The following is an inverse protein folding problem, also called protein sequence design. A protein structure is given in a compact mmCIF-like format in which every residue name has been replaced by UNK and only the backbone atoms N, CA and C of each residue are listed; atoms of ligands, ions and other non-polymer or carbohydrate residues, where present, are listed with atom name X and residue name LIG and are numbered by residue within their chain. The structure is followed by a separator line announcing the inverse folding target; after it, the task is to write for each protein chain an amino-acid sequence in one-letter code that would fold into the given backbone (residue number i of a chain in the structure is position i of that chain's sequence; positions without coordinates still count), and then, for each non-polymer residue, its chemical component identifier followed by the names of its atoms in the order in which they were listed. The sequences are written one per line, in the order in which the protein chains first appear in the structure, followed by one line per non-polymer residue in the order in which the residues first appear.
data_IF_446605323086
#
_entry.id   IF_446605323086
#
_cell.length_a   1.000
_cell.length_b   1.000
_cell.length_c   1.000
_cell.angle_alpha   90.00
_cell.angle_beta   90.00
_cell.angle_gamma   90.00
#
_symmetry.space_group_name_H-M   'P 1'
#
loop_
_entity.id
_entity.type
_entity.pdbx_description
1 polymer ?
#
# COMPACT_ATOMS: atom_id res chain seq x y z
N UNK A 1 20.44 -20.87 24.07
CA UNK A 1 21.36 -19.92 23.00
C UNK A 1 20.66 -19.18 22.49
N UNK A 2 21.06 -17.55 22.89
CA UNK A 2 20.21 -16.66 22.20
C UNK A 2 19.78 -16.28 20.80
N UNK A 3 18.83 -16.18 20.59
CA UNK A 3 18.33 -16.39 18.89
C UNK A 3 18.78 -14.91 18.75
N UNK A 4 19.52 -15.03 17.58
CA UNK A 4 20.66 -13.51 17.44
C UNK A 4 19.03 -12.94 16.35
N UNK A 5 18.86 -12.16 16.83
CA UNK A 5 17.09 -11.51 16.25
C UNK A 5 17.84 -11.20 14.74
N UNK A 6 16.94 -11.40 13.67
CA UNK A 6 17.47 -11.05 11.96
C UNK A 6 17.85 -9.08 12.44
N UNK A 7 18.59 -8.45 11.49
CA UNK A 7 19.60 -7.39 11.67
C UNK A 7 17.75 -6.37 10.97
N UNK A 8 17.96 -5.41 11.61
CA UNK A 8 16.43 -4.65 11.52
C UNK A 8 16.02 -4.91 9.70
N UNK A 9 16.82 -4.49 8.63
CA UNK A 9 16.42 -5.04 7.47
C UNK A 9 15.87 -6.06 6.87
N UNK A 10 16.53 -7.22 7.83
CA UNK A 10 16.15 -8.56 7.73
C UNK A 10 14.54 -8.60 7.96
N UNK A 11 14.11 -7.83 8.79
CA UNK A 11 13.09 -8.30 9.58
C UNK A 11 11.58 -7.16 9.17
N UNK A 12 12.68 -5.94 8.27
CA UNK A 12 11.48 -5.12 7.07
C UNK A 12 11.08 -6.16 6.31
N UNK A 13 12.15 -6.40 5.64
CA UNK A 13 11.75 -7.36 4.17
C UNK A 13 10.69 -8.22 4.65
N UNK A 14 11.37 -8.84 5.66
CA UNK A 14 10.22 -10.36 5.98
C UNK A 14 8.36 -9.72 6.29
N UNK A 15 8.93 -8.37 6.98
CA UNK A 15 7.13 -7.81 7.28
C UNK A 15 6.86 -7.15 6.08
N UNK A 16 7.35 -6.38 5.21
CA UNK A 16 6.62 -6.24 4.13
C UNK A 16 6.39 -7.34 2.85
N UNK A 17 6.95 -8.65 2.76
CA UNK A 17 6.61 -9.78 2.00
C UNK A 17 5.63 -10.08 2.70
N UNK A 18 5.93 -10.31 4.04
CA UNK A 18 4.15 -11.09 4.27
C UNK A 18 3.19 -10.69 4.34
N UNK A 19 3.34 -8.69 4.37
CA UNK A 19 2.16 -7.81 4.37
C UNK A 19 1.42 -7.82 2.54
N UNK A 20 2.61 -7.95 1.61
CA UNK A 20 2.19 -8.22 0.39
C UNK A 20 1.50 -9.52 0.14
N UNK A 21 2.11 -10.40 1.37
CA UNK A 21 1.11 -11.94 1.22
C UNK A 21 -0.03 -12.01 1.45
N UNK A 22 -0.18 -11.03 2.52
CA UNK A 22 -1.31 -11.15 3.44
C UNK A 22 -2.60 -10.42 2.22
N UNK A 23 -2.63 -9.63 1.23
CA UNK A 23 -3.21 -8.75 0.69
C UNK A 23 -3.99 -10.01 -0.55
N UNK A 24 -2.60 -10.93 -1.05
CA UNK A 24 -3.91 -11.87 -1.97
C UNK A 24 -4.27 -13.01 -0.94
N UNK A 25 -4.07 -13.14 0.05
CA UNK A 25 -4.44 -14.33 1.07
C UNK A 25 -5.87 -13.94 1.50
N UNK A 26 -6.32 -12.84 1.92
CA UNK A 26 -6.98 -12.44 2.33
C UNK A 26 -8.04 -11.89 1.27
N UNK A 27 -9.31 -12.32 1.76
CA UNK A 27 -10.65 -11.70 -0.04
C UNK A 27 -10.84 -10.55 0.95
N UNK A 28 -10.47 -9.66 -0.16
CA UNK A 28 -10.54 -7.97 0.16
C UNK A 28 -11.63 -7.83 -0.88
N UNK A 29 -13.27 -7.39 -1.04
CA UNK A 29 -14.37 -7.34 -1.25
C UNK A 29 -13.56 -6.41 -2.81
N UNK A 30 -13.68 -6.88 -3.98
CA UNK A 30 -13.79 -6.06 -5.29
C UNK A 30 -12.32 -6.58 -5.38
N UNK A 31 -11.64 -6.82 -5.34
CA UNK A 31 -9.54 -6.65 -5.07
C UNK A 31 -9.29 -8.41 -5.30
N UNK A 32 -7.93 -8.44 -5.79
CA UNK A 32 -7.56 -9.62 -6.22
C UNK A 32 -7.14 -10.74 -4.71
N UNK A 33 -7.96 -11.76 -4.94
CA UNK A 33 -7.11 -12.76 -3.54
C UNK A 33 -6.95 -14.27 -5.10
N UNK A 34 -6.41 -14.94 -3.85
CA UNK A 34 -6.44 -16.61 -4.42
C UNK A 34 -7.51 -16.99 -4.21
N UNK A 35 -8.19 -16.34 -3.70
CA UNK A 35 -9.90 -17.42 -4.07
C UNK A 35 -10.65 -16.99 -5.27
N UNK A 36 -9.90 -15.52 -5.80
CA UNK A 36 -11.16 -15.23 -6.26
C UNK A 36 -10.01 -13.97 -7.40
N UNK A 37 -9.61 -14.35 -8.55
CA UNK A 37 -9.10 -13.90 -9.97
C UNK A 37 -9.83 -13.08 -10.26
N UNK A 38 -9.01 -11.17 -10.76
CA UNK A 38 -10.11 -10.52 -11.15
C UNK A 38 -8.81 -9.51 -12.17
N UNK A 39 -9.18 -9.02 -12.44
CA UNK A 39 -8.89 -7.63 -13.33
C UNK A 39 -7.59 -7.82 -14.02
N UNK A 40 -7.92 -8.78 -14.63
CA UNK A 40 -6.69 -9.77 -15.47
C UNK A 40 -5.33 -10.24 -15.13
N UNK A 41 -5.49 -10.25 -13.93
CA UNK A 41 -4.48 -10.04 -12.91
C UNK A 41 -4.32 -11.88 -11.81
N UNK A 42 -3.61 -12.14 -11.43
CA UNK A 42 -3.50 -13.25 -10.86
C UNK A 42 -2.83 -13.08 -9.41
N UNK A 43 -2.87 -14.00 -8.05
CA UNK A 43 -2.23 -13.91 -7.00
C UNK A 43 -0.75 -14.09 -6.68
N UNK A 44 -0.69 -15.26 -7.82
CA UNK A 44 0.94 -15.84 -7.84
C UNK A 44 1.70 -14.52 -8.76
N UNK A 45 1.11 -13.23 -9.59
CA UNK A 45 1.69 -12.71 -10.39
C UNK A 45 2.02 -11.13 -8.92
N UNK A 46 1.40 -10.85 -8.13
CA UNK A 46 1.15 -10.16 -6.85
C UNK A 46 2.35 -10.68 -5.96
N UNK A 47 2.06 -12.12 -5.71
CA UNK A 47 3.76 -12.26 -4.79
C UNK A 47 5.34 -12.47 -5.62
N UNK A 48 4.77 -12.57 -6.87
CA UNK A 48 6.45 -12.63 -7.36
C UNK A 48 6.57 -10.82 -7.30
N UNK A 49 5.96 -9.88 -7.54
CA UNK A 49 6.11 -8.62 -7.91
C UNK A 49 6.84 -8.21 -6.47
N UNK A 50 5.97 -8.73 -5.46
CA UNK A 50 6.18 -7.94 -3.93
C UNK A 50 8.05 -9.12 -3.47
N UNK A 51 8.57 -9.99 -4.41
CA UNK A 51 9.39 -10.80 -4.14
C UNK A 51 10.49 -9.66 -4.68
N UNK A 52 10.37 -9.84 -5.85
CA UNK A 52 11.26 -8.56 -6.98
C UNK A 52 11.38 -7.41 -6.28
N UNK A 53 10.24 -6.35 -6.32
CA UNK A 53 10.50 -5.34 -5.91
C UNK A 53 10.47 -5.15 -4.20
N UNK A 54 10.65 -5.98 -3.35
CA UNK A 54 11.98 -6.08 -2.24
C UNK A 54 13.11 -5.88 -2.30
N UNK A 55 13.61 -6.21 -3.72
CA UNK A 55 15.07 -5.96 -3.60
C UNK A 55 15.63 -4.59 -4.38
N UNK A 56 14.57 -4.32 -4.92
CA UNK A 56 14.56 -2.75 -5.20
C UNK A 56 14.43 -1.47 -3.96
N UNK A 57 13.40 -1.90 -3.23
CA UNK A 57 12.88 -1.32 -1.67
C UNK A 57 14.03 -1.24 -0.93
N UNK A 58 14.74 -2.22 -0.45
CA UNK A 58 15.75 -2.70 0.15
C UNK A 58 16.89 -2.58 0.01
N UNK A 59 17.27 -1.89 -1.01
CA UNK A 59 18.77 -1.31 -1.36
C UNK A 59 19.32 -0.42 -0.26
N UNK A 60 20.20 -0.73 0.11
CA UNK A 60 20.96 -0.12 1.07
C UNK A 60 21.52 1.30 0.85
N UNK A 61 21.44 2.42 1.41
CA UNK A 61 21.51 4.08 1.08
C UNK A 61 20.96 4.64 0.14
N UNK A 62 19.71 3.69 -0.71
CA UNK A 62 19.07 4.55 -1.88
C UNK A 62 18.30 5.50 -1.83
N UNK A 63 18.22 6.38 -2.16
CA UNK A 63 17.19 7.55 -2.23
C UNK A 63 15.72 6.68 -2.86
N UNK A 64 14.66 8.02 -2.37
CA UNK A 64 13.22 7.24 -2.20
C UNK A 64 12.61 7.11 -4.37
N UNK A 65 13.41 7.59 -4.93
CA UNK A 65 13.01 7.61 -6.34
C UNK A 65 14.06 6.92 -7.54
N UNK A 66 14.53 6.15 -5.78
CA UNK A 66 15.43 5.59 -7.14
C UNK A 66 15.25 3.81 -6.51
N UNK A 67 14.47 3.73 -5.40
CA UNK A 67 13.82 2.32 -4.56
C UNK A 67 12.63 2.09 -5.57
N UNK A 68 11.88 3.62 -5.63
CA UNK A 68 10.90 3.32 -6.47
C UNK A 68 10.97 2.66 -8.32
N UNK A 69 12.41 3.46 -8.60
CA UNK A 69 12.61 2.98 -9.96
C UNK A 69 12.60 1.81 -10.40
N UNK A 70 13.83 0.99 -9.61
CA UNK A 70 14.19 -0.10 -9.48
C UNK A 70 13.36 -1.39 -9.40
N UNK A 71 12.13 -1.09 -7.81
CA UNK A 71 11.30 -1.57 -7.44
C UNK A 71 10.41 -2.14 -8.89
N UNK A 72 9.96 -0.96 -9.43
CA UNK A 72 9.00 -1.17 -10.87
C UNK A 72 9.20 -1.95 -11.54
N UNK A 73 10.69 -1.34 -12.12
CA UNK A 73 11.04 -1.66 -12.98
C UNK A 73 11.41 -3.81 -12.93
N UNK A 74 11.66 -4.18 -11.57
CA UNK A 74 12.03 -5.56 -11.35
C UNK A 74 10.38 -6.26 -11.17
N UNK A 75 9.67 -5.42 -11.22
CA UNK A 75 8.03 -5.79 -10.96
C UNK A 75 7.82 -6.03 -12.73
N UNK A 76 7.66 -4.97 -13.27
CA UNK A 76 7.73 -5.14 -14.98
C UNK A 76 8.11 -6.48 -15.99
N UNK A 77 9.68 -6.37 -14.98
CA UNK A 77 10.81 -7.35 -15.85
C UNK A 77 10.04 -9.06 -15.36
N UNK A 78 9.83 -9.03 -13.87
CA UNK A 78 9.33 -10.31 -13.75
C UNK A 78 7.73 -11.12 -14.28
N UNK A 79 6.70 -10.01 -14.25
CA UNK A 79 5.37 -10.15 -14.65
C UNK A 79 5.02 -9.55 -15.79
N UNK A 80 5.32 -8.57 -16.34
CA UNK A 80 4.51 -7.58 -18.00
C UNK A 80 3.52 -6.66 -17.20
N UNK A 81 3.26 -6.46 -16.13
CA UNK A 81 2.20 -5.87 -16.00
C UNK A 81 2.02 -5.15 -14.60
N UNK A 82 1.23 -4.31 -14.15
CA UNK A 82 1.48 -3.23 -12.94
C UNK A 82 0.28 -4.01 -11.81
N UNK A 83 0.86 -3.99 -11.18
CA UNK A 83 0.24 -5.16 -9.66
C UNK A 83 0.33 -4.67 -8.52
N UNK A 84 1.56 -3.70 -8.44
CA UNK A 84 2.12 -3.10 -7.31
C UNK A 84 2.58 -2.07 -7.27
N UNK A 85 2.30 -0.98 -7.79
CA UNK A 85 3.01 0.35 -8.10
C UNK A 85 2.86 1.03 -7.37
N UNK A 86 1.80 1.32 -6.61
CA UNK A 86 0.85 1.86 -5.35
C UNK A 86 1.50 1.73 -3.84
N UNK A 87 1.59 0.27 -3.99
CA UNK A 87 2.51 -0.62 -2.44
C UNK A 87 4.13 0.20 -2.87
N UNK A 88 4.93 0.13 -3.73
CA UNK A 88 5.80 0.39 -4.15
C UNK A 88 6.31 1.86 -3.83
N UNK A 89 5.16 2.78 -4.36
CA UNK A 89 4.96 4.25 -4.07
C UNK A 89 4.90 4.38 -2.66
N UNK A 90 4.16 3.71 -1.81
CA UNK A 90 3.98 3.68 -0.36
C UNK A 90 4.93 3.42 0.78
N UNK A 91 6.09 2.37 0.11
CA UNK A 91 6.86 1.38 0.71
C UNK A 91 8.12 2.05 0.70
N UNK A 92 8.24 2.38 0.05
CA UNK A 92 9.79 3.18 -0.76
C UNK A 92 10.25 4.45 0.76
N UNK A 93 9.35 5.14 0.76
CA UNK A 93 9.43 6.18 2.05
C UNK A 93 9.70 5.39 3.60
N UNK A 94 8.83 4.60 4.10
CA UNK A 94 8.86 3.50 4.82
C UNK A 94 10.19 2.97 5.34
N UNK A 95 10.37 2.45 3.79
CA UNK A 95 11.82 1.85 3.93
C UNK A 95 13.29 2.60 4.00
N UNK A 96 13.17 3.81 3.43
CA UNK A 96 14.26 4.73 3.93
C UNK A 96 14.06 5.31 4.90
N UNK A 97 12.90 5.50 5.82
CA UNK A 97 12.87 6.06 7.32
C UNK A 97 13.14 4.82 8.33
N UNK A 98 13.49 3.79 7.97
CA UNK A 98 13.82 2.56 9.01
C UNK A 98 15.30 2.44 8.41
N UNK A 99 16.16 3.14 7.67
CA UNK A 99 17.54 2.91 7.64
C UNK A 99 17.91 4.21 8.69
N UNK A 100 17.24 5.08 9.36
CA UNK A 100 17.83 6.19 10.33
C UNK A 100 17.86 5.46 11.66
N UNK A 101 17.41 4.27 11.46
CA UNK A 101 17.11 3.19 13.20
C UNK A 101 18.82 2.37 13.10
N UNK A 102 18.75 1.99 14.35
CA UNK A 102 20.23 0.85 15.03
C UNK A 102 19.79 -0.69 14.00
N UNK A 103 20.29 -1.06 13.80
CA UNK A 103 20.49 -2.57 13.27
C UNK A 103 19.94 -3.57 14.28
N UNK A 104 19.61 -3.14 15.51
CA UNK A 104 19.10 -4.20 16.85
C UNK A 104 18.44 -3.13 17.25
N UNK A 105 17.51 -2.31 16.76
CA UNK A 105 16.69 -1.19 17.65
C UNK A 105 15.51 -1.75 17.11
N UNK A 106 15.02 -1.57 18.36
CA UNK A 106 13.17 -2.00 18.57
C UNK A 106 12.59 -0.49 17.79
N UNK A 107 11.67 -1.02 17.01
CA UNK A 107 10.80 -0.07 16.05
C UNK A 107 9.58 0.23 16.36
N UNK A 108 9.29 1.52 17.13
CA UNK A 108 8.22 2.47 17.57
C UNK A 108 7.60 3.13 16.10
N UNK A 109 6.31 2.66 16.39
CA UNK A 109 5.11 3.23 15.12
C UNK A 109 5.83 5.00 14.85
N UNK A 110 4.90 5.92 16.70
CA UNK A 110 5.75 6.83 16.15
C UNK A 110 7.01 7.51 16.02
N UNK A 111 8.37 6.82 16.50
CA UNK A 111 9.53 7.14 16.34
C UNK A 111 9.53 7.01 14.59
N UNK A 112 8.71 6.00 13.77
CA UNK A 112 8.79 5.25 12.49
C UNK A 112 8.02 6.75 12.02
N UNK A 113 7.47 6.96 12.06
CA UNK A 113 5.87 7.98 11.61
C UNK A 113 7.14 9.10 11.48
N UNK A 114 7.57 9.68 12.59
CA UNK A 114 8.21 10.83 12.38
C UNK A 114 9.30 10.66 11.75
N UNK A 115 10.16 9.62 11.57
CA UNK A 115 11.05 8.76 10.79
C UNK A 115 10.73 9.34 9.01
N UNK A 116 9.78 8.68 8.76
CA UNK A 116 9.00 9.14 7.76
C UNK A 116 8.84 10.65 7.01
N UNK A 117 8.27 11.27 8.18
CA UNK A 117 8.20 12.28 8.08
C UNK A 117 9.43 13.39 7.27
N UNK A 118 10.33 13.09 7.72
CA UNK A 118 11.93 13.45 7.76
C UNK A 118 12.22 13.02 6.24
N UNK A 119 12.29 11.50 5.50
CA UNK A 119 12.41 11.51 4.60
C UNK A 119 11.25 12.04 3.63
N UNK A 120 10.33 12.34 3.77
CA UNK A 120 9.18 13.32 3.06
C UNK A 120 9.34 14.35 2.60
N UNK A 121 9.78 15.30 4.14
CA UNK A 121 10.63 16.83 3.95
C UNK A 121 12.63 16.67 3.07
N UNK A 122 12.90 15.47 2.97
CA UNK A 122 14.23 15.74 2.27
C UNK A 122 14.03 15.34 0.52
N UNK A 123 13.10 14.67 0.23
CA UNK A 123 12.40 14.72 -1.17
C UNK A 123 12.83 15.43 -2.15
N UNK A 124 13.68 15.46 -3.17
CA UNK A 124 14.24 16.37 -4.12
C UNK A 124 13.30 16.07 -5.32
N UNK A 125 13.84 16.68 -6.69
CA UNK A 125 13.60 16.71 -7.88
C UNK A 125 13.67 15.67 -8.77
N UNK A 126 15.29 15.14 -8.33
CA UNK A 126 15.80 14.02 -8.96
C UNK A 126 14.78 12.50 -8.47
N UNK A 127 14.51 13.03 -6.97
CA UNK A 127 13.60 11.46 -6.70
C UNK A 127 12.06 11.64 -7.27
N UNK A 128 11.60 13.00 -7.66
CA UNK A 128 10.50 13.04 -8.48
C UNK A 128 10.79 12.37 -9.84
N UNK A 129 12.19 12.69 -10.65
CA UNK A 129 12.18 12.46 -12.09
C UNK A 129 12.41 10.89 -12.34
N UNK A 130 12.85 10.32 -11.04
CA UNK A 130 12.72 8.14 -10.96
C UNK A 130 11.30 7.88 -11.10
N UNK A 131 10.69 8.58 -9.96
CA UNK A 131 9.20 8.27 -9.48
C UNK A 131 8.23 8.43 -10.75
N UNK A 132 8.41 9.45 -11.15
CA UNK A 132 7.66 9.81 -13.07
C UNK A 132 8.03 8.81 -13.87
N UNK A 133 9.46 8.44 -13.95
CA UNK A 133 9.58 7.06 -14.94
C UNK A 133 9.52 5.63 -14.70
N UNK A 134 8.88 5.38 -12.98
CA UNK A 134 8.58 4.44 -12.48
C UNK A 134 6.89 4.29 -12.92
N UNK A 135 6.30 5.28 -12.84
CA UNK A 135 4.82 5.72 -12.84
C UNK A 135 4.51 5.31 -14.42
N UNK A 136 5.11 5.84 -15.13
CA UNK A 136 5.45 6.02 -16.71
C UNK A 136 5.78 4.94 -17.13
N UNK A 137 6.51 4.05 -16.48
CA UNK A 137 6.67 2.52 -16.44
C UNK A 137 5.84 1.68 -16.35
N UNK A 138 5.01 1.60 -15.38
CA UNK A 138 4.08 0.67 -14.88
C UNK A 138 2.45 1.23 -15.52
N UNK A 139 2.22 2.43 -16.38
CA UNK A 139 1.32 2.56 -17.03
C UNK A 139 -0.24 2.20 -16.32
N UNK A 140 0.06 2.68 -15.34
CA UNK A 140 -1.62 2.92 -14.43
C UNK A 140 -2.48 2.88 -15.31
N UNK A 141 -3.79 2.46 -15.19
CA UNK A 141 -4.93 2.66 -16.15
C UNK A 141 -5.47 4.30 -15.62
N UNK A 142 -6.11 5.03 -16.24
CA UNK A 142 -7.05 6.13 -16.23
C UNK A 142 -6.38 7.00 -15.26
N UNK A 143 -5.31 7.17 -14.97
CA UNK A 143 -3.96 8.25 -14.70
C UNK A 143 -4.62 9.86 -15.32
N UNK A 144 -4.83 9.65 -16.74
CA UNK A 144 -4.45 10.93 -17.36
C UNK A 144 -3.64 11.81 -17.63
N UNK A 145 -3.92 13.12 -17.87
CA UNK A 145 -2.69 14.08 -17.54
C UNK A 145 -3.06 14.41 -16.58
N UNK A 146 -1.99 15.00 -16.16
CA UNK A 146 -2.21 16.17 -15.13
C UNK A 146 -1.55 17.57 -15.53
N UNK A 147 -2.46 18.74 -15.68
CA UNK A 147 -1.67 19.18 -16.15
C UNK A 147 -0.86 20.29 -15.80
N UNK A 148 -0.87 20.71 -14.06
CA UNK A 148 0.23 21.13 -13.79
C UNK A 148 1.74 20.77 -14.04
N UNK A 149 1.92 18.94 -13.82
CA UNK A 149 2.96 18.22 -13.60
C UNK A 149 2.73 16.50 -14.36
N UNK A 150 3.05 16.97 -15.65
CA UNK A 150 2.46 15.44 -16.24
C UNK A 150 3.33 14.35 -16.21
N UNK A 151 3.34 13.22 -16.20
CA UNK A 151 4.28 12.20 -15.73
C UNK A 151 5.04 11.62 -16.53
N UNK A 152 4.59 11.95 -17.85
CA UNK A 152 5.32 11.98 -19.07
C UNK A 152 6.60 13.15 -19.59
N UNK A 153 6.70 14.20 -18.81
CA UNK A 153 7.04 15.18 -19.00
C UNK A 153 8.44 15.35 -17.79
N UNK A 154 9.70 15.85 -17.84
CA UNK A 154 10.18 16.14 -16.66
C UNK A 154 9.64 16.96 -15.40
N UNK A 155 9.89 16.39 -14.01
CA UNK A 155 9.54 17.19 -13.30
C UNK A 155 10.14 18.51 -12.78
N UNK A 156 9.47 19.23 -12.71
CA UNK A 156 9.77 20.54 -12.06
C UNK A 156 9.73 21.14 -10.95
N UNK A 157 9.32 20.26 -9.87
CA UNK A 157 8.66 20.10 -8.11
C UNK A 157 9.51 18.75 -8.00
N UNK A 158 9.48 18.69 -6.26
CA UNK A 158 10.20 17.95 -6.05
C UNK A 158 9.30 16.82 -5.81
N UNK A 159 9.29 15.74 -5.74
CA UNK A 159 8.22 14.48 -5.58
C UNK A 159 7.30 14.52 -4.59
N UNK A 160 7.27 15.51 -3.37
CA UNK A 160 6.18 15.85 -2.22
C UNK A 160 5.66 16.82 -2.95
N UNK A 161 5.78 17.83 -3.19
CA UNK A 161 5.56 18.69 -4.11
C UNK A 161 4.28 18.25 -5.02
N UNK A 162 4.76 17.26 -6.07
CA UNK A 162 3.89 16.66 -6.85
C UNK A 162 2.71 15.99 -6.16
N UNK A 163 3.25 15.00 -5.41
CA UNK A 163 1.46 14.60 -4.86
C UNK A 163 1.07 15.40 -3.90
N UNK A 164 1.42 16.47 -3.45
CA UNK A 164 0.60 17.74 -3.04
C UNK A 164 -0.76 17.68 -3.99
N UNK A 165 -0.25 18.38 -5.18
CA UNK A 165 -1.18 18.56 -6.34
C UNK A 165 -2.05 17.38 -6.58
N UNK A 166 -1.90 16.34 -6.25
CA UNK A 166 -2.79 15.09 -6.52
C UNK A 166 -3.49 14.40 -5.41
N UNK A 167 -3.28 15.59 -4.19
CA UNK A 167 -3.58 14.60 -3.03
C UNK A 167 -5.17 14.87 -2.26
N UNK A 168 -5.78 15.93 -3.55
CA UNK A 168 -7.58 16.14 -3.25
C UNK A 168 -8.08 14.41 -4.15
N UNK A 169 -7.34 13.92 -4.80
CA UNK A 169 -8.10 12.96 -5.84
C UNK A 169 -7.32 11.80 -6.10
N UNK A 170 -6.41 11.29 -5.43
CA UNK A 170 -5.30 10.01 -4.88
C UNK A 170 -4.98 9.91 -3.55
N UNK A 171 -5.23 8.79 -3.15
CA UNK A 171 -5.21 8.49 -1.54
C UNK A 171 -3.55 8.12 -1.10
N UNK A 172 -2.90 7.73 -2.64
CA UNK A 172 -1.57 7.47 -2.23
C UNK A 172 -0.68 8.92 -2.37
N UNK A 173 -1.05 9.97 -3.37
CA UNK A 173 -0.55 11.16 -3.57
C UNK A 173 -1.12 12.02 -2.12
N UNK A 174 -2.13 11.75 -1.22
CA UNK A 174 -2.43 12.27 0.39
C UNK A 174 -1.48 11.52 1.41
N UNK A 175 -0.83 10.39 1.09
CA UNK A 175 0.02 10.15 1.81
C UNK A 175 0.86 11.07 1.95
N UNK A 176 1.97 11.62 1.09
CA UNK A 176 2.62 12.04 0.75
C UNK A 176 2.69 13.41 1.33
N UNK A 177 1.23 14.33 1.51
CA UNK A 177 0.96 14.65 2.12
C UNK A 177 0.88 15.30 3.39
N UNK A 178 0.26 14.31 3.90
CA UNK A 178 -0.33 14.61 5.51
C UNK A 178 0.65 13.99 6.24
N UNK A 179 1.91 13.05 5.16
CA UNK A 179 3.07 12.62 6.17
C UNK A 179 2.59 11.19 6.40
N UNK A 180 1.96 10.47 5.64
CA UNK A 180 1.78 9.35 5.95
C UNK A 180 0.64 9.13 7.35
N UNK A 181 0.25 10.31 7.34
CA UNK A 181 -0.75 10.22 9.24
C UNK A 181 -2.33 9.25 9.07
N UNK A 182 -2.45 8.69 8.42
CA UNK A 182 -3.26 7.64 7.74
C UNK A 182 -2.89 6.27 8.16
N UNK A 183 -2.16 6.29 7.51
CA UNK A 183 -1.50 4.59 7.69
C UNK A 183 -1.25 4.65 9.05
N UNK A 184 0.28 5.58 9.84
CA UNK A 184 0.45 5.42 11.07
C UNK A 184 -0.86 5.81 12.23
N UNK A 185 -2.13 6.29 11.83
CA UNK A 185 -3.55 6.75 12.65
C UNK A 185 -4.47 5.75 12.37
N UNK A 186 -5.58 5.85 11.48
CA UNK A 186 -6.42 5.50 11.31
C UNK A 186 -6.46 4.10 10.73
N UNK A 187 -5.53 3.77 9.90
CA UNK A 187 -4.88 2.12 9.42
C UNK A 187 -4.60 1.32 10.74
N UNK A 188 -3.58 1.87 11.53
CA UNK A 188 -3.21 0.68 12.63
C UNK A 188 -3.94 0.89 13.97
N UNK A 189 -5.09 1.61 13.97
CA UNK A 189 -6.24 1.72 14.98
C UNK A 189 -7.25 0.54 14.09
N UNK A 190 -7.53 0.79 12.81
CA UNK A 190 -8.29 -0.70 12.38
C UNK A 190 -8.01 -1.40 12.54
N UNK A 191 -6.27 -2.15 12.17
CA UNK A 191 -5.51 -3.30 11.69
C UNK A 191 -5.27 -4.15 13.65
N UNK A 192 -5.32 -3.02 14.63
CA UNK A 192 -4.68 -3.18 16.00
C UNK A 192 -4.17 -4.39 16.22
N UNK A 193 -3.82 -5.15 17.65
CA UNK A 193 -2.69 -5.93 17.52
C UNK A 193 -2.52 -6.83 16.37
N UNK A 194 -1.76 -7.26 15.60
CA UNK A 194 -0.90 -7.87 14.71
C UNK A 194 -0.25 -9.20 14.93
N UNK A 195 -1.13 -10.27 14.89
CA UNK A 195 -0.46 -11.64 14.99
C UNK A 195 -0.26 -12.16 14.23
N UNK A 196 0.07 -13.91 13.93
CA UNK A 196 -0.07 -14.62 13.11
C UNK A 196 -1.67 -15.17 13.37
N UNK A 197 -2.58 -15.01 14.49
CA UNK A 197 -4.15 -15.48 14.27
C UNK A 197 -5.00 -14.28 14.34
N UNK A 198 -4.98 -12.99 14.03
CA UNK A 198 -5.15 -11.81 13.36
C UNK A 198 -4.77 -11.16 12.33
N UNK A 199 -3.81 -11.61 11.41
CA UNK A 199 -3.06 -10.96 10.47
C UNK A 199 -3.95 -10.60 9.17
N UNK A 200 -4.70 -11.80 9.34
CA UNK A 200 -5.86 -11.38 8.01
C UNK A 200 -7.05 -10.59 8.67
N UNK A 201 -7.72 -10.35 9.72
CA UNK A 201 -8.69 -9.70 10.36
C UNK A 201 -8.35 -8.71 10.38
N UNK A 202 -7.08 -8.29 10.48
CA UNK A 202 -6.22 -6.90 10.53
C UNK A 202 -5.76 -6.17 8.94
N UNK A 203 -5.87 -7.01 7.87
CA UNK A 203 -5.74 -6.53 6.59
C UNK A 203 -7.24 -6.65 6.16
N UNK A 204 -8.45 -7.39 6.57
CA UNK A 204 -9.53 -6.87 6.33
C UNK A 204 -10.02 -5.51 6.91
N UNK A 205 -9.83 -5.14 7.85
CA UNK A 205 -10.22 -4.29 8.55
C UNK A 205 -9.56 -2.70 8.00
N UNK A 206 -8.10 -2.49 8.02
CA UNK A 206 -7.62 -1.72 7.49
C UNK A 206 -7.65 -1.44 6.30
N UNK A 207 -7.92 -2.66 4.81
CA UNK A 207 -8.48 -2.13 3.81
C UNK A 207 -10.16 -1.44 3.67
N UNK A 208 -11.05 -2.23 4.97
CA UNK A 208 -12.17 -1.46 4.52
C UNK A 208 -12.31 -0.59 5.24
N UNK A 209 -11.37 0.01 6.20
CA UNK A 209 -11.09 1.57 7.13
C UNK A 209 -11.03 2.46 5.69
N UNK A 210 -10.03 1.98 4.67
CA UNK A 210 -9.46 2.99 4.09
C UNK A 210 -10.71 3.68 2.85
N UNK A 211 -11.16 2.16 2.30
CA UNK A 211 -12.18 2.12 1.32
C UNK A 211 -13.49 2.68 2.00
N UNK A 212 -13.89 2.85 3.09
CA UNK A 212 -15.05 3.23 4.00
C UNK A 212 -14.60 4.93 4.32
N UNK A 213 -13.67 5.43 4.27
CA UNK A 213 -13.28 6.36 4.62
C UNK A 213 -13.29 7.85 3.16
N UNK A 214 -12.39 6.93 2.20
CA UNK A 214 -12.16 8.01 1.25
C UNK A 214 -13.16 7.41 -0.53
N UNK A 215 -13.04 7.86 -1.79
CA UNK A 215 -13.32 7.45 -2.58
C UNK A 215 -11.88 7.10 -3.16
N UNK A 216 -11.97 5.35 -3.60
CA UNK A 216 -10.64 4.74 -4.11
C UNK A 216 -10.41 5.55 -5.10
N UNK A 217 -8.74 5.90 -5.47
CA UNK A 217 -8.79 6.62 -6.47
C UNK A 217 -8.51 5.57 -7.74
N UNK A 218 -8.20 4.33 -7.34
CA UNK A 218 -8.34 3.60 -9.07
C UNK A 218 -9.49 3.10 -9.40
N UNK A 219 -10.73 3.04 -8.31
CA UNK A 219 -12.12 3.31 -8.86
C UNK A 219 -12.59 4.56 -9.72
N UNK A 220 -12.14 5.87 -8.96
CA UNK A 220 -12.01 6.74 -9.40
C UNK A 220 -11.78 7.36 -10.76
N UNK A 221 -10.35 6.65 -11.25
CA UNK A 221 -10.02 6.62 -12.41
C UNK A 221 -10.56 5.91 -13.71
N UNK A 222 -11.38 5.11 -12.94
CA UNK A 222 -11.45 3.73 -14.02
C UNK A 222 -13.18 3.90 -14.44
N UNK A 223 -14.19 4.38 -13.41
CA UNK A 223 -15.00 4.48 -13.14
C UNK A 223 -15.87 5.35 -12.53
N UNK A 224 -14.77 6.95 -12.38
CA UNK A 224 -15.64 7.63 -11.86
C UNK A 224 -16.16 7.97 -9.92
N UNK A 225 -16.30 9.62 -10.04
CA UNK A 225 -16.76 9.83 -8.63
C UNK A 225 -17.48 8.72 -7.94
N UNK A 226 -18.26 9.02 -8.66
CA UNK A 226 -19.95 8.84 -8.08
C UNK A 226 -20.01 7.18 -8.11
N UNK A 227 -18.92 6.24 -8.61
CA UNK A 227 -18.89 4.80 -8.52
C UNK A 227 -18.10 4.38 -7.29
N UNK A 228 -17.19 5.34 -7.12
CA UNK A 228 -16.31 5.34 -6.08
C UNK A 228 -16.77 5.99 -4.79
N UNK A 229 -17.85 6.68 -4.61
CA UNK A 229 -18.51 7.02 -3.59
C UNK A 229 -19.35 6.09 -3.09
N UNK A 230 -19.93 5.24 -4.17
CA UNK A 230 -20.96 4.46 -3.95
C UNK A 230 -20.59 3.23 -2.88
N UNK A 231 -19.44 2.80 -3.46
CA UNK A 231 -18.59 1.52 -2.88
C UNK A 231 -18.29 2.06 -1.59
N UNK A 232 -17.75 3.63 -1.29
CA UNK A 232 -17.26 4.12 -0.38
C UNK A 232 -18.79 3.76 1.41
N UNK A 233 -19.78 4.21 0.15
CA UNK A 233 -20.58 4.09 1.63
C UNK A 233 -21.09 2.68 1.88
N UNK A 234 -21.03 1.53 0.87
CA UNK A 234 -21.11 0.45 0.84
C UNK A 234 -20.13 -0.27 1.97
N UNK A 235 -18.49 -0.25 1.74
CA UNK A 235 -17.55 -0.76 2.65
C UNK A 235 -17.70 -0.32 4.24
N UNK A 236 -18.54 1.40 4.95
CA UNK A 236 -19.08 1.75 5.83
C UNK A 236 -19.97 0.60 6.25
N UNK A 237 -21.04 0.42 5.57
CA UNK A 237 -21.60 -0.05 5.74
C UNK A 237 -21.31 -1.58 6.26
N UNK A 238 -21.02 -2.27 5.90
CA UNK A 238 -20.14 -3.94 5.37
C UNK A 238 -19.34 -3.82 6.49
N UNK A 239 -18.38 -2.84 6.77
CA UNK A 239 -17.88 -2.79 7.81
C UNK A 239 -18.16 -2.94 9.46
N UNK A 240 -19.57 -1.84 9.52
CA UNK A 240 -19.97 -1.72 10.53
C UNK A 240 -20.43 -3.19 10.78
N UNK A 241 -21.40 -3.97 9.89
CA UNK A 241 -22.04 -5.22 10.31
C UNK A 241 -21.11 -6.25 10.91
N UNK A 242 -20.07 -6.61 9.76
CA UNK A 242 -18.68 -7.56 9.67
C UNK A 242 -18.21 -7.21 11.13
N UNK A 243 -17.38 -5.68 11.95
CA UNK A 243 -17.44 -5.79 13.22
C UNK A 243 -18.30 -5.81 14.09
N UNK A 244 -19.53 -5.66 13.80
CA UNK A 244 -20.77 -6.28 15.10
C UNK A 244 -21.23 -7.68 15.09
N UNK A 245 -21.12 -8.50 14.15
CA UNK A 245 -21.03 -9.91 13.99
C UNK A 245 -19.54 -10.98 14.85
N UNK A 246 -18.48 -9.92 15.13
CA UNK A 246 -17.62 -10.20 15.93
C UNK A 246 -15.93 -10.67 14.78
N UNK A 247 -16.04 -10.25 13.65
CA UNK A 247 -15.10 -9.97 12.82
C UNK A 247 -14.17 -11.38 12.49
N UNK A 248 -15.06 -12.28 11.70
CA UNK A 248 -15.06 -13.47 10.85
C UNK A 248 -13.96 -13.01 10.44
N UNK A 249 -12.43 -13.94 9.81
CA UNK A 249 -12.15 -14.23 8.40
C UNK A 249 -12.58 -14.63 7.46
N UNK A 250 -13.90 -14.91 7.71
CA UNK A 250 -14.14 -15.07 6.01
C UNK A 250 -16.61 -14.75 6.89
N UNK A 251 -16.99 -14.20 5.64
CA UNK A 251 -18.00 -13.84 5.47
C UNK A 251 -19.25 -13.97 4.27
N UNK A 252 -20.00 -14.89 4.19
CA UNK A 252 -20.71 -14.83 2.83
C UNK A 252 -21.20 -13.36 2.65
N UNK A 253 -21.54 -12.84 3.36
CA UNK A 253 -22.00 -11.28 2.93
C UNK A 253 -20.79 -9.85 2.07
N UNK A 254 -19.27 -10.58 2.42
CA UNK A 254 -18.43 -10.02 2.33
C UNK A 254 -17.92 -10.91 0.80
N UNK A 255 -18.27 -11.86 0.99
CA UNK A 255 -18.17 -13.13 -0.79
C UNK A 255 -18.94 -12.63 -1.55
N UNK A 256 -20.11 -12.60 -1.22
CA UNK A 256 -20.75 -12.12 -2.32
C UNK A 256 -21.02 -10.62 -2.62
N UNK A 257 -20.12 -9.49 -1.61
CA UNK A 257 -20.05 -7.84 -2.32
C UNK A 257 -18.65 -8.19 -2.98
N UNK A 258 -17.95 -8.76 -2.87
CA UNK A 258 -16.25 -9.62 -3.60
C UNK A 258 -17.10 -9.55 -5.27
N UNK A 259 -17.78 -10.80 -5.31
CA UNK A 259 -18.71 -11.47 -6.37
C UNK A 259 -19.10 -10.42 -7.46
N UNK A 260 -20.01 -9.50 -6.79
CA UNK A 260 -20.77 -8.13 -7.33
C UNK A 260 -20.24 -6.92 -7.84
N UNK A 261 -19.04 -6.41 -6.87
CA UNK A 261 -17.86 -5.63 -7.43
C UNK A 261 -17.10 -5.78 -8.32
N UNK A 262 -16.92 -7.54 -8.71
CA UNK A 262 -15.69 -7.91 -9.60
C UNK A 262 -17.00 -8.10 -11.19
N UNK A 263 -17.97 -8.74 -10.81
CA UNK A 263 -18.90 -8.98 -12.04
C UNK A 263 -19.16 -7.39 -12.66
N UNK A 264 -19.15 -6.46 -12.12
CA UNK A 264 -18.94 -5.05 -12.50
C UNK A 264 -18.05 -4.58 -12.73
N UNK A 265 -16.53 -5.29 -12.94
CA UNK A 265 -15.32 -4.64 -12.91
C UNK A 265 -14.38 -3.64 -11.99
N UNK A 266 -15.25 -3.33 -10.84
CA UNK A 266 -15.05 -2.75 -9.67
C UNK A 266 -13.76 -3.41 -8.91
N UNK A 267 -12.50 -2.34 -8.95
CA UNK A 267 -11.51 -2.86 -7.90
C UNK A 267 -11.29 -1.64 -7.12
N UNK A 268 -11.37 -1.99 -5.61
CA UNK A 268 -11.27 -1.05 -4.58
C UNK A 268 -9.04 -1.14 -4.39
N UNK A 269 -8.23 -1.17 -5.49
CA UNK A 269 -6.89 -1.12 -5.65
C UNK A 269 -6.06 0.21 -4.30
N UNK A 270 -6.49 0.76 -4.68
CA UNK A 270 -5.56 2.32 -3.56
C UNK A 270 -5.87 1.48 -1.97
N UNK A 271 -7.35 0.98 -2.06
CA UNK A 271 -7.03 1.02 -0.62
C UNK A 271 -6.83 -0.45 -0.37
N UNK A 272 -6.42 -1.33 -1.23
CA UNK A 272 -5.25 -2.01 -1.09
C UNK A 272 -3.74 -1.89 -0.78
N UNK A 273 -3.03 -1.47 -1.56
CA UNK A 273 -2.39 -0.94 -1.44
C UNK A 273 -1.74 -0.05 -0.07
N UNK A 274 -3.06 0.45 0.17
CA UNK A 274 -3.03 1.12 1.88
C UNK A 274 -3.05 0.16 2.63
N UNK A 275 -3.61 -0.84 3.07
CA UNK A 275 -4.11 -1.86 3.71
C UNK A 275 -2.49 -2.40 3.97
N UNK A 276 -2.11 -2.86 2.68
CA UNK A 276 -0.56 -3.47 2.70
C UNK A 276 0.14 -2.38 3.03
N UNK A 277 0.31 -1.01 3.09
CA UNK A 277 1.48 -0.35 3.64
C UNK A 277 1.04 -0.46 5.26
N UNK A 278 -0.27 -0.48 5.62
CA UNK A 278 -0.37 -0.64 7.01
C UNK A 278 0.17 -1.34 7.56
N UNK A 279 -0.68 -2.92 6.85
CA UNK A 279 -0.08 -4.26 7.65
C UNK A 279 1.33 -4.07 7.57
N UNK A 280 2.31 -3.73 6.59
CA UNK A 280 3.96 -3.12 6.82
C UNK A 280 4.54 -2.65 8.14
N UNK A 281 3.95 -1.39 8.39
CA UNK A 281 3.92 -1.00 9.35
C UNK A 281 2.97 -1.80 11.10
N UNK A 282 2.45 -2.36 11.03
CA UNK A 282 1.67 -3.21 11.46
C UNK A 282 2.43 -4.19 12.48
N UNK A 283 2.76 -5.34 11.11
CA UNK A 283 4.13 -6.31 11.78
C UNK A 283 5.51 -5.73 11.95
N UNK A 284 5.76 -4.75 11.63
CA UNK A 284 6.93 -4.29 11.87
C UNK A 284 6.87 -3.45 13.45
N UNK A 285 5.96 -3.18 13.87
CA UNK A 285 5.77 -2.75 15.45
C UNK A 285 5.18 -3.62 16.25
N UNK A 286 4.26 -4.70 15.55
CA UNK A 286 3.79 -6.02 16.55
C UNK A 286 4.68 -6.31 17.40
N UNK A 287 4.59 -6.52 18.98
CA UNK A 287 5.64 -7.59 20.05
C UNK A 287 5.79 -8.63 19.09
N UNK A 288 7.09 -8.94 18.12
CA UNK A 288 7.63 -10.43 17.64
C UNK A 288 7.55 -11.20 19.22
N UNK A 289 6.35 -12.04 19.38
CA UNK A 289 6.13 -13.03 20.51
C UNK A 289 7.22 -13.29 21.78
N UNK A 290 6.50 -12.29 22.56
CA UNK A 290 7.20 -12.86 24.13
C UNK A 290 6.65 -14.53 23.87
#
# INVERSE_FOLDING_TARGET
MANASAPLAGRARTAFLRACRLDVETRKPGNVSVASAGHNMTSAQFIASAGTAASGLFTPGARVGARILDAVRRTFDAVGCNTNLGIVLLAAPLCAALERFGADESIDASRWHASTVRVLADLDIDDARLAYRAIALANPGGLGDAPEQPVHAPPTVTLRAAMMLAADRDSIARQYENGFADIFGAGLDAAGTTTPATEHRAMLDAFLAFLATWPDSHIVRKQGAAVAQSVTRDAAWHRANWRAAGRAAQSPELDAWDAGLKARGINPGTSADLAVATLFVALMTSPMNA
#
